data_IF_973480328704
#
_entry.id   IF_973480328704
#
_cell.length_a   1.000
_cell.length_b   1.000
_cell.length_c   1.000
_cell.angle_alpha   90.00
_cell.angle_beta   90.00
_cell.angle_gamma   90.00
#
_symmetry.space_group_name_H-M   'P 1'
#
loop_
_entity.id
_entity.type
_entity.pdbx_description
1 polymer ?
#
# COMPACT_ATOMS: atom_id res chain seq x y z
N UNK A 1 16.83 3.40 -13.56
CA UNK A 1 17.34 2.59 -12.55
C UNK A 1 16.61 3.89 -11.20
N UNK A 2 16.93 4.58 -10.66
CA UNK A 2 16.71 5.79 -10.07
C UNK A 2 14.80 5.52 -9.87
N UNK A 3 14.21 5.97 -11.26
CA UNK A 3 12.77 5.60 -10.77
C UNK A 3 12.30 4.18 -10.53
N UNK A 4 13.03 3.21 -10.84
CA UNK A 4 12.52 1.92 -10.71
C UNK A 4 12.64 1.16 -9.15
N UNK A 5 13.73 2.08 -8.34
CA UNK A 5 14.13 1.65 -7.32
C UNK A 5 13.20 2.78 -5.99
N UNK A 6 12.65 4.32 -6.65
CA UNK A 6 12.24 4.98 -5.88
C UNK A 6 10.63 4.09 -6.46
N UNK A 7 10.31 3.88 -7.44
CA UNK A 7 8.64 3.32 -7.56
C UNK A 7 8.64 2.33 -6.16
N UNK A 8 10.19 1.11 -6.16
CA UNK A 8 10.31 -0.19 -4.81
C UNK A 8 9.76 0.82 -3.69
N UNK A 9 10.44 1.65 -3.23
CA UNK A 9 10.19 2.46 -2.12
C UNK A 9 9.42 2.70 -1.61
N UNK A 10 8.49 3.74 -2.87
CA UNK A 10 7.22 4.08 -2.81
C UNK A 10 6.54 3.17 -2.49
N UNK A 11 6.63 1.92 -2.98
CA UNK A 11 4.88 0.63 -2.26
C UNK A 11 5.52 0.18 -1.33
N UNK A 12 6.66 0.17 -0.92
CA UNK A 12 7.12 -0.27 0.80
C UNK A 12 6.54 1.07 1.81
N UNK A 13 6.17 1.81 1.46
CA UNK A 13 6.00 2.52 2.37
C UNK A 13 4.31 2.90 2.45
N UNK A 14 3.77 2.73 1.09
CA UNK A 14 2.39 3.21 0.92
C UNK A 14 1.27 2.68 1.81
N UNK A 15 1.58 1.54 2.29
CA UNK A 15 0.88 1.53 3.21
C UNK A 15 0.64 2.09 4.31
N UNK A 16 1.56 2.28 4.98
CA UNK A 16 1.85 3.32 6.45
C UNK A 16 1.32 4.69 5.48
N UNK A 17 1.33 5.45 4.75
CA UNK A 17 0.49 6.68 4.17
C UNK A 17 -0.88 6.43 4.29
N UNK A 18 -1.34 5.52 3.93
CA UNK A 18 -3.02 4.93 3.95
C UNK A 18 -2.87 4.55 5.33
N UNK A 19 -2.25 4.30 6.18
CA UNK A 19 -2.61 4.02 7.41
C UNK A 19 -2.97 5.22 8.65
N UNK A 20 -1.51 6.11 7.98
CA UNK A 20 -1.72 7.36 8.63
C UNK A 20 -3.30 8.23 8.82
N UNK A 21 -3.85 8.38 7.44
CA UNK A 21 -4.61 8.44 6.56
C UNK A 21 -6.43 8.07 7.93
N UNK A 22 -6.39 6.69 7.77
CA UNK A 22 -7.34 5.98 8.38
C UNK A 22 -7.03 5.99 9.60
N UNK A 23 -5.54 6.75 10.60
CA UNK A 23 -5.54 6.62 12.04
C UNK A 23 -6.40 8.00 12.06
N UNK A 24 -5.85 9.24 11.22
CA UNK A 24 -6.53 10.45 11.20
C UNK A 24 -8.00 10.60 11.03
N UNK A 25 -8.75 9.87 10.33
CA UNK A 25 -10.01 9.73 10.17
C UNK A 25 -10.69 9.11 11.32
N UNK A 26 -10.15 8.26 12.38
CA UNK A 26 -10.64 7.42 13.58
C UNK A 26 -10.51 8.42 14.40
N UNK A 27 -9.17 9.05 14.54
CA UNK A 27 -9.36 9.90 15.56
C UNK A 27 -9.82 11.31 15.96
N UNK A 28 -9.82 11.95 14.72
CA UNK A 28 -10.43 13.13 14.57
C UNK A 28 -11.60 13.39 13.64
N UNK A 29 -12.50 12.23 14.00
CA UNK A 29 -14.12 11.67 13.15
C UNK A 29 -14.54 12.90 12.72
N UNK A 30 -15.12 13.93 14.11
CA UNK A 30 -15.68 14.98 13.93
C UNK A 30 -15.26 15.97 12.77
N UNK A 31 -14.21 15.90 12.77
CA UNK A 31 -13.40 16.95 11.69
C UNK A 31 -13.18 16.38 9.75
N UNK A 32 -13.32 15.62 10.11
CA UNK A 32 -13.22 14.39 9.32
C UNK A 32 -14.89 14.50 8.49
N UNK A 33 -15.79 14.42 9.19
CA UNK A 33 -17.14 14.55 8.71
C UNK A 33 -17.35 15.77 8.09
N UNK A 34 -16.90 16.89 8.92
CA UNK A 34 -17.18 18.31 8.25
C UNK A 34 -16.66 18.18 6.52
N UNK A 35 -16.03 17.60 5.89
CA UNK A 35 -15.33 17.79 4.91
C UNK A 35 -14.08 18.72 4.80
N UNK A 36 -13.77 19.58 5.69
CA UNK A 36 -13.81 20.53 5.85
C UNK A 36 -11.99 20.67 4.51
N UNK A 37 -11.81 22.05 4.18
CA UNK A 37 -10.47 21.96 3.55
C UNK A 37 -9.16 21.48 3.72
N UNK A 38 -9.17 21.46 5.18
CA UNK A 38 -8.11 20.79 6.11
C UNK A 38 -7.86 19.48 5.53
N UNK A 39 -8.78 18.79 5.06
CA UNK A 39 -8.63 17.15 5.06
C UNK A 39 -7.83 17.17 3.66
N UNK A 40 -7.61 17.74 2.80
CA UNK A 40 -6.86 18.07 1.92
C UNK A 40 -5.41 18.07 2.36
N UNK A 41 -5.06 18.57 3.43
CA UNK A 41 -3.98 19.14 4.30
C UNK A 41 -3.34 17.48 4.66
N UNK A 42 -4.10 16.47 5.54
CA UNK A 42 -4.01 15.57 6.04
C UNK A 42 -3.90 14.47 4.48
N UNK A 43 -3.90 14.65 3.70
CA UNK A 43 -3.72 13.61 2.18
C UNK A 43 -2.46 14.32 1.94
N UNK A 44 -2.03 15.27 1.61
CA UNK A 44 -1.03 15.66 1.18
C UNK A 44 0.62 15.47 2.33
N UNK A 45 0.13 15.53 3.42
CA UNK A 45 1.25 15.02 4.59
C UNK A 45 1.52 13.54 4.86
N UNK A 46 0.16 12.47 4.41
CA UNK A 46 0.55 11.44 4.03
C UNK A 46 1.61 11.36 3.17
N UNK A 47 0.84 11.60 1.94
CA UNK A 47 1.72 11.24 0.65
C UNK A 47 3.29 11.67 0.40
N UNK A 48 3.53 13.15 1.53
CA UNK A 48 4.73 13.58 1.52
C UNK A 48 5.65 12.88 2.45
N UNK A 49 5.32 12.16 3.34
CA UNK A 49 5.52 11.05 4.20
C UNK A 49 6.08 9.61 3.88
N UNK A 50 5.26 9.46 2.61
CA UNK A 50 5.60 8.61 1.59
C UNK A 50 6.69 8.67 0.44
N UNK A 51 6.58 9.52 -0.22
CA UNK A 51 7.62 10.26 -1.22
C UNK A 51 9.08 10.38 -0.92
N UNK A 52 8.81 11.29 0.53
CA UNK A 52 9.94 12.02 0.76
C UNK A 52 11.29 10.85 1.39
N UNK A 53 10.49 9.55 1.84
CA UNK A 53 11.91 8.68 2.57
C UNK A 53 11.99 7.70 1.17
N UNK A 54 10.94 7.69 0.45
CA UNK A 54 11.16 7.32 -1.01
C UNK A 54 12.35 7.07 -1.69
N UNK A 55 12.29 9.02 -2.27
CA UNK A 55 13.20 9.31 -2.94
C UNK A 55 14.41 9.89 -2.62
N UNK A 56 14.29 9.91 -1.23
CA UNK A 56 15.81 10.15 -0.38
C UNK A 56 16.27 8.77 -0.76
N UNK A 57 15.17 7.18 0.10
CA UNK A 57 16.24 6.16 0.08
C UNK A 57 17.06 5.89 -1.57
N UNK A 58 16.15 5.85 -2.66
CA UNK A 58 16.43 5.82 -4.29
C UNK A 58 17.68 6.72 -4.45
N UNK A 59 17.49 8.01 -4.21
CA UNK A 59 18.91 8.66 -4.58
C UNK A 59 20.45 8.49 -3.79
N UNK A 60 20.00 8.33 -2.43
CA UNK A 60 21.11 7.30 -1.59
C UNK A 60 22.04 6.55 -2.31
N UNK A 61 21.16 5.16 -2.62
CA UNK A 61 21.30 4.30 -3.21
C UNK A 61 21.91 4.74 -4.87
N UNK A 62 21.77 5.03 -5.65
CA UNK A 62 21.61 5.49 -6.63
C UNK A 62 23.11 6.47 -7.20
N UNK A 63 23.02 7.22 -5.63
CA UNK A 63 24.66 7.85 -6.17
C UNK A 63 25.98 6.98 -4.82
N UNK A 64 25.79 5.40 -4.81
CA UNK A 64 26.65 5.02 -4.34
C UNK A 64 27.33 4.97 -2.71
N UNK A 65 26.13 6.04 -1.94
CA UNK A 65 26.05 6.17 -0.63
C UNK A 65 25.71 4.70 0.48
N UNK A 66 24.91 4.37 0.04
CA UNK A 66 24.37 2.77 0.42
C UNK A 66 24.81 1.43 -0.82
N UNK A 67 24.76 0.63 0.18
CA UNK A 67 25.51 -0.55 -0.72
C UNK A 67 23.63 -1.58 -1.06
N UNK A 68 23.57 -2.34 -2.06
CA UNK A 68 22.15 -2.74 -2.30
C UNK A 68 21.66 -3.70 -0.93
N UNK A 69 22.61 -4.58 -0.31
CA UNK A 69 21.90 -5.05 0.85
C UNK A 69 21.37 -4.20 2.06
N UNK A 70 22.01 -2.88 2.34
CA UNK A 70 21.35 -1.84 3.14
C UNK A 70 20.13 -1.51 2.74
N UNK A 71 19.92 -1.05 1.36
CA UNK A 71 19.17 -1.04 0.77
C UNK A 71 17.47 -1.75 0.54
N UNK A 72 17.78 -3.02 0.59
CA UNK A 72 16.57 -4.05 0.17
C UNK A 72 16.35 -4.39 1.87
N UNK A 73 17.04 -3.96 2.83
CA UNK A 73 17.12 -4.00 4.23
C UNK A 73 16.21 -2.82 4.47
N UNK A 74 16.62 -1.96 4.30
CA UNK A 74 15.81 -0.73 4.67
C UNK A 74 14.15 -0.50 4.25
N UNK A 75 13.90 -1.13 2.82
CA UNK A 75 12.97 -1.01 1.99
C UNK A 75 12.14 -2.40 2.87
N UNK A 76 12.87 -3.76 2.97
CA UNK A 76 12.03 -4.58 3.50
C UNK A 76 11.53 -4.36 5.29
N UNK A 77 12.24 -3.55 5.73
CA UNK A 77 12.17 -2.77 7.26
C UNK A 77 10.89 -2.20 7.61
N UNK A 78 11.04 -1.42 6.45
CA UNK A 78 9.75 0.02 6.26
C UNK A 78 8.56 -0.87 5.62
N UNK A 79 8.61 -1.49 4.69
CA UNK A 79 7.42 -2.64 4.46
C UNK A 79 6.65 -3.26 5.77
N UNK A 80 8.11 -3.84 6.51
CA UNK A 80 6.92 -4.87 7.86
C UNK A 80 6.58 -3.72 9.00
N UNK A 81 7.07 -3.05 9.25
CA UNK A 81 6.74 -2.00 9.68
C UNK A 81 5.52 -1.49 9.07
N UNK A 82 5.32 -0.85 8.30
CA UNK A 82 3.74 -0.45 7.36
C UNK A 82 2.99 -1.55 8.02
N UNK A 83 2.98 -2.95 7.51
CA UNK A 83 2.50 -3.85 7.70
C UNK A 83 1.70 -4.43 9.19
N UNK A 84 2.77 -3.86 9.94
CA UNK A 84 2.50 -4.05 11.46
C UNK A 84 1.76 -2.98 12.06
N UNK A 85 2.06 -1.97 11.92
CA UNK A 85 0.79 -0.61 11.89
C UNK A 85 -0.03 -0.46 11.41
N UNK A 86 -0.35 -1.26 10.46
CA UNK A 86 -1.45 -1.12 9.45
C UNK A 86 -2.52 -2.51 10.22
N UNK A 87 -2.10 -3.33 10.66
CA UNK A 87 -2.72 -4.80 11.33
C UNK A 87 -3.46 -3.84 12.90
N UNK A 88 -2.37 -3.57 13.51
CA UNK A 88 -2.99 -2.87 14.41
C UNK A 88 -3.54 -1.73 14.50
N UNK A 89 -3.74 -1.12 13.69
CA UNK A 89 -5.04 -0.03 13.11
C UNK A 89 -5.86 -0.78 13.04
N UNK A 90 -5.79 -1.71 12.02
CA UNK A 90 -6.88 -2.37 11.53
C UNK A 90 -7.91 -3.24 12.80
N UNK A 91 -7.15 -4.00 13.81
CA UNK A 91 -7.50 -4.98 14.78
C UNK A 91 -8.31 -3.82 15.79
N UNK A 92 -7.77 -2.35 15.81
CA UNK A 92 -7.79 -1.62 16.73
C UNK A 92 -9.62 -0.90 16.56
N UNK A 93 -9.57 -1.08 15.04
CA UNK A 93 -11.09 -0.30 14.32
C UNK A 93 -12.10 -1.25 14.58
N UNK A 94 -11.44 -2.99 14.17
CA UNK A 94 -12.52 -3.98 14.03
C UNK A 94 -13.15 -4.12 15.67
N UNK A 95 -11.86 -4.16 16.93
CA UNK A 95 -12.71 -4.43 18.28
C UNK A 95 -13.04 -3.02 18.53
N UNK A 96 -13.15 -1.61 18.37
CA UNK A 96 -13.53 -0.59 18.73
C UNK A 96 -15.23 -0.64 18.05
N UNK A 97 -15.56 -1.70 16.52
CA UNK A 97 -17.05 -1.59 16.11
C UNK A 97 -17.27 -2.91 16.88
N UNK A 98 -16.74 -3.71 16.58
CA UNK A 98 -17.45 -5.17 17.74
C UNK A 98 -17.82 -4.17 19.46
N UNK A 99 -17.64 -3.67 19.87
CA UNK A 99 -17.73 -2.54 20.78
C UNK A 99 -18.71 -1.73 21.27
N UNK A 100 -19.10 -1.01 19.95
CA UNK A 100 -20.10 -0.29 19.27
C UNK A 100 -21.41 -1.48 19.45
N UNK A 101 -21.36 -2.51 18.25
CA UNK A 101 -22.93 -3.37 18.22
C UNK A 101 -23.14 -4.15 19.30
N UNK A 102 -21.62 -4.42 20.30
CA UNK A 102 -22.34 -5.00 21.38
C UNK A 102 -23.02 -4.60 22.60
N UNK A 103 -23.51 -3.09 22.32
CA UNK A 103 -24.19 -1.76 23.59
C UNK A 103 -23.00 -1.56 24.45
N UNK A 104 -21.21 -2.18 24.58
CA UNK A 104 -20.82 -1.19 25.61
C UNK A 104 -20.40 -0.54 25.90
N UNK A 105 -21.00 1.02 25.16
CA UNK A 105 -20.17 2.03 25.17
C UNK A 105 -21.53 3.05 25.83
N UNK A 106 -21.52 3.93 26.57
CA UNK A 106 -22.17 5.08 27.81
C UNK A 106 -22.36 5.85 26.47
N UNK A 107 -23.91 6.18 26.33
CA UNK A 107 -24.64 6.92 25.40
C UNK A 107 -23.66 7.79 25.17
N UNK A 108 -23.24 8.86 26.01
CA UNK A 108 -22.44 10.13 26.15
C UNK A 108 -21.29 10.00 24.87
N UNK A 109 -20.46 8.80 24.61
CA UNK A 109 -19.28 8.50 23.71
C UNK A 109 -19.73 8.23 22.94
N UNK A 110 -21.26 7.90 22.08
CA UNK A 110 -21.71 7.52 20.79
C UNK A 110 -22.16 8.42 20.14
N UNK A 111 -22.46 8.20 18.88
CA UNK A 111 -22.24 9.76 17.94
C UNK A 111 -22.95 8.17 16.31
N UNK A 112 -23.85 8.77 15.52
CA UNK A 112 -23.96 7.78 14.58
C UNK A 112 -22.90 7.83 13.49
N UNK A 113 -22.24 9.07 13.15
CA UNK A 113 -21.54 10.01 12.53
C UNK A 113 -20.08 8.78 12.93
N UNK A 114 -19.34 8.84 14.12
CA UNK A 114 -18.98 7.77 14.90
C UNK A 114 -18.79 6.68 14.07
N UNK A 115 -19.76 5.96 13.99
CA UNK A 115 -20.14 4.05 13.91
C UNK A 115 -20.03 4.79 12.04
N UNK A 116 -20.33 4.99 11.83
CA UNK A 116 -20.33 5.20 10.17
C UNK A 116 -18.81 5.07 9.65
N UNK A 117 -18.09 6.37 10.23
CA UNK A 117 -16.74 6.16 9.91
C UNK A 117 -16.11 5.03 10.16
N UNK A 118 -16.14 4.47 11.38
CA UNK A 118 -15.79 3.12 11.60
C UNK A 118 -15.71 2.13 11.13
N UNK A 119 -16.89 1.84 10.60
CA UNK A 119 -17.37 1.15 9.46
C UNK A 119 -16.82 1.18 8.26
N UNK A 120 -16.89 2.56 7.64
CA UNK A 120 -16.17 2.94 6.37
C UNK A 120 -14.75 2.27 6.58
N UNK A 121 -13.88 3.02 7.65
CA UNK A 121 -12.78 2.85 7.70
C UNK A 121 -12.19 0.89 7.88
N UNK A 122 -13.53 0.12 8.50
CA UNK A 122 -12.95 -1.14 8.35
C UNK A 122 -13.20 -2.22 6.83
N UNK A 123 -13.89 -1.52 6.39
CA UNK A 123 -14.14 -1.61 5.25
C UNK A 123 -13.49 -1.65 4.31
N UNK A 124 -12.58 -0.12 3.90
CA UNK A 124 -11.91 0.35 3.65
C UNK A 124 -10.53 -0.52 3.81
N UNK A 125 -10.10 -0.68 4.92
CA UNK A 125 -8.78 -1.51 5.51
C UNK A 125 -9.28 -3.13 4.54
N UNK A 126 -10.41 -3.71 4.96
CA UNK A 126 -10.68 -4.70 4.50
C UNK A 126 -10.50 -4.76 3.02
N UNK A 127 -11.03 -4.31 2.11
CA UNK A 127 -10.64 -4.24 0.65
C UNK A 127 -9.25 -3.91 0.53
N UNK A 128 -8.31 -2.93 1.07
CA UNK A 128 -7.08 -3.01 0.95
C UNK A 128 -6.38 -4.16 0.87
N UNK A 129 -6.43 -5.49 2.09
CA UNK A 129 -6.17 -6.57 2.13
C UNK A 129 -6.16 -7.51 1.30
N UNK A 130 -7.66 -7.58 0.66
CA UNK A 130 -8.18 -8.13 -0.70
C UNK A 130 -7.21 -7.94 -1.54
N UNK A 131 -6.55 -6.85 -1.85
CA UNK A 131 -6.01 -6.36 -3.26
C UNK A 131 -4.53 -6.94 -2.50
N UNK A 132 -3.81 -6.21 -1.61
CA UNK A 132 -2.44 -6.47 -1.20
C UNK A 132 -1.81 -7.94 -0.95
N UNK A 133 -2.90 -8.59 -0.22
CA UNK A 133 -2.53 -10.42 -0.32
C UNK A 133 -2.28 -10.80 -1.60
N UNK A 134 -3.31 -10.91 -2.83
CA UNK A 134 -2.68 -11.45 -4.15
C UNK A 134 -1.13 -10.69 -4.90
N UNK A 135 -1.66 -9.71 -4.65
CA UNK A 135 -0.62 -8.50 -5.07
C UNK A 135 0.83 -8.96 -5.08
N UNK A 136 1.01 -9.41 -3.34
CA UNK A 136 2.51 -9.69 -2.01
C UNK A 136 2.81 -10.94 -2.72
N UNK A 137 1.72 -11.73 -3.51
CA UNK A 137 1.98 -14.19 -3.73
C UNK A 137 2.36 -13.01 -5.12
N UNK A 138 2.07 -12.54 -5.96
CA UNK A 138 2.75 -12.07 -7.41
C UNK A 138 3.81 -11.41 -7.41
N UNK A 139 4.28 -10.39 -6.44
CA UNK A 139 5.63 -10.29 -6.12
C UNK A 139 7.18 -10.97 -5.91
N UNK A 140 5.97 -12.00 -5.11
CA UNK A 140 7.38 -13.34 -4.71
C UNK A 140 8.54 -13.66 -5.33
N UNK A 141 8.04 -13.96 -7.42
CA UNK A 141 9.02 -14.68 -8.31
C UNK A 141 10.16 -13.29 -8.02
N UNK A 142 9.07 -11.89 -8.47
CA UNK A 142 10.38 -10.71 -8.37
C UNK A 142 11.33 -11.10 -7.19
N UNK A 143 11.14 -11.16 -6.21
CA UNK A 143 12.52 -11.03 -4.95
C UNK A 143 13.50 -12.19 -5.44
N UNK A 144 12.89 -13.43 -5.95
CA UNK A 144 13.65 -14.55 -5.91
C UNK A 144 14.62 -14.51 -7.07
N UNK A 145 14.31 -13.88 -7.99
CA UNK A 145 14.89 -13.77 -9.72
C UNK A 145 15.42 -12.47 -9.21
N UNK A 146 15.69 -11.29 -8.29
CA UNK A 146 16.25 -10.28 -7.96
C UNK A 146 17.13 -10.88 -6.72
N UNK A 147 17.48 -11.83 -5.82
CA UNK A 147 18.21 -12.00 -5.17
C UNK A 147 18.87 -13.29 -5.74
N UNK A 148 18.53 -13.94 -6.48
CA UNK A 148 19.46 -14.74 -7.76
C UNK A 148 20.14 -14.21 -8.47
N UNK A 149 19.94 -12.46 -9.28
CA UNK A 149 20.62 -11.86 -10.05
C UNK A 149 21.57 -11.62 -9.28
N UNK A 150 21.65 -11.12 -7.64
CA UNK A 150 23.07 -10.63 -6.87
C UNK A 150 23.32 -11.44 -5.91
N UNK A 151 23.10 -12.51 -5.68
CA UNK A 151 23.59 -13.47 -4.89
C UNK A 151 23.69 -14.81 -5.67
N UNK A 152 23.73 -14.99 -6.87
CA UNK A 152 23.62 -16.08 -7.48
C UNK A 152 25.30 -16.26 -7.92
N UNK A 153 26.24 -17.83 -8.56
CA UNK A 153 27.15 -17.64 -8.35
C UNK A 153 27.95 -16.72 -9.78
N UNK A 154 29.21 -16.06 -9.69
CA UNK A 154 29.38 -15.64 -10.88
C UNK A 154 29.74 -16.17 -12.41
N UNK A 155 29.73 -17.75 -11.77
CA UNK A 155 30.20 -18.22 -13.26
C UNK A 155 29.02 -18.26 -14.03
N UNK A 156 27.70 -18.04 -13.45
CA UNK A 156 26.20 -18.00 -14.41
C UNK A 156 25.93 -16.70 -14.82
N UNK A 157 26.74 -15.97 -15.19
CA UNK A 157 26.60 -14.52 -15.95
C UNK A 157 25.55 -14.71 -16.68
N UNK A 158 25.48 -15.51 -17.55
CA UNK A 158 24.07 -15.17 -18.60
C UNK A 158 22.91 -15.45 -17.96
N UNK A 159 22.96 -17.02 -17.15
CA UNK A 159 21.80 -17.31 -16.15
C UNK A 159 20.93 -15.68 -15.40
N UNK A 160 22.09 -15.59 -14.32
CA UNK A 160 21.80 -14.09 -13.67
C UNK A 160 21.04 -12.81 -15.10
N UNK A 161 21.50 -12.37 -15.64
CA UNK A 161 21.25 -11.88 -16.89
C UNK A 161 19.63 -12.03 -17.39
N UNK A 162 19.56 -12.60 -17.52
CA UNK A 162 18.18 -13.74 -18.04
C UNK A 162 17.68 -13.64 -16.77
N UNK A 163 17.55 -13.84 -15.35
CA UNK A 163 16.77 -13.67 -14.19
C UNK A 163 16.47 -12.27 -14.22
N UNK A 164 17.50 -11.57 -14.09
CA UNK A 164 17.08 -10.05 -14.21
C UNK A 164 15.98 -9.69 -15.62
N UNK A 165 16.03 -10.48 -16.26
CA UNK A 165 14.99 -9.88 -17.31
C UNK A 165 13.76 -10.51 -17.31
N UNK A 166 13.87 -11.43 -16.47
CA UNK A 166 12.67 -12.03 -16.22
C UNK A 166 12.22 -11.43 -14.84
N UNK A 167 12.89 -10.52 -14.05
CA UNK A 167 12.22 -10.02 -12.78
C UNK A 167 11.48 -8.71 -13.15
N UNK A 168 12.08 -7.85 -14.79
CA UNK A 168 11.34 -6.89 -15.17
C UNK A 168 10.11 -7.23 -15.63
N UNK A 169 9.91 -8.11 -16.01
CA UNK A 169 9.08 -8.72 -16.94
C UNK A 169 8.01 -8.97 -15.58
N UNK A 170 8.05 -9.64 -14.61
CA UNK A 170 7.19 -9.97 -13.59
C UNK A 170 6.89 -8.69 -12.55
N UNK A 171 7.48 -7.81 -12.94
CA UNK A 171 7.14 -6.46 -12.26
C UNK A 171 6.05 -6.01 -13.36
N UNK A 172 6.12 -5.93 -14.36
CA UNK A 172 5.60 -5.71 -15.25
C UNK A 172 4.24 -6.41 -15.02
N UNK A 173 3.81 -7.48 -15.15
CA UNK A 173 3.08 -8.54 -14.56
C UNK A 173 2.03 -8.21 -13.30
N UNK A 174 3.03 -7.91 -11.94
CA UNK A 174 2.67 -7.54 -10.47
C UNK A 174 1.56 -6.18 -11.11
N UNK A 175 2.31 -5.27 -11.87
CA UNK A 175 1.60 -4.09 -12.12
C UNK A 175 0.25 -3.74 -12.33
N UNK A 176 0.50 -5.45 -13.85
CA UNK A 176 -1.20 -5.48 -14.59
C UNK A 176 -1.92 -6.05 -13.40
N UNK A 177 -2.08 -7.06 -12.70
CA UNK A 177 -2.54 -7.46 -11.94
C UNK A 177 -3.07 -6.47 -10.88
N UNK A 178 -1.68 -5.75 -10.13
CA UNK A 178 -2.49 -4.81 -9.05
C UNK A 178 -3.60 -4.03 -9.72
N UNK A 179 -3.41 -3.56 -11.06
CA UNK A 179 -4.20 -2.53 -11.49
C UNK A 179 -5.58 -3.03 -11.58
N UNK A 180 -5.30 -4.51 -12.30
CA UNK A 180 -6.56 -5.60 -12.54
C UNK A 180 -7.59 -5.61 -11.11
N UNK A 181 -7.06 -5.68 -10.04
CA UNK A 181 -7.24 -5.99 -8.57
C UNK A 181 -7.99 -4.75 -8.14
N UNK A 182 -7.25 -3.76 -8.47
CA UNK A 182 -7.65 -2.28 -7.64
C UNK A 182 -9.34 -1.73 -8.13
N UNK A 183 -9.36 -2.16 -9.65
CA UNK A 183 -10.69 -2.14 -10.51
C UNK A 183 -11.78 -3.08 -10.31
N UNK A 184 -11.19 -4.14 -9.81
CA UNK A 184 -12.91 -5.42 -9.82
C UNK A 184 -12.81 -5.41 -8.27
N UNK A 185 -12.01 -5.40 -7.54
CA UNK A 185 -12.04 -5.73 -6.28
C UNK A 185 -13.03 -4.52 -5.24
N UNK A 186 -13.69 -3.51 -5.73
CA UNK A 186 -14.97 -2.76 -5.27
C UNK A 186 -15.66 -2.33 -6.76
N UNK A 187 -16.83 -2.41 -6.53
CA UNK A 187 -18.22 -2.75 -7.90
C UNK A 187 -18.21 -0.99 -7.73
N UNK A 188 -18.28 -0.70 -6.37
CA UNK A 188 -18.57 1.23 -7.07
C UNK A 188 -17.35 1.61 -7.96
N UNK A 189 -16.13 1.25 -7.70
CA UNK A 189 -14.65 1.68 -8.92
C UNK A 189 -15.07 0.91 -9.67
N UNK A 190 -15.59 -0.53 -10.35
CA UNK A 190 -15.85 -0.65 -11.17
C UNK A 190 -17.10 -0.26 -12.06
N UNK A 191 -17.96 -0.06 -11.75
CA UNK A 191 -18.52 1.15 -12.17
C UNK A 191 -18.47 2.11 -12.66
N UNK A 192 -18.00 3.25 -12.09
CA UNK A 192 -17.20 4.20 -12.32
C UNK A 192 -16.14 4.64 -13.66
N UNK A 193 -15.48 3.19 -13.42
CA UNK A 193 -14.45 2.42 -14.91
C UNK A 193 -14.98 2.19 -15.99
N UNK A 194 -16.24 1.55 -15.86
CA UNK A 194 -17.28 1.11 -16.67
C UNK A 194 -17.70 2.26 -17.39
N UNK A 195 -18.14 3.44 -17.05
CA UNK A 195 -18.78 4.48 -17.56
C UNK A 195 -17.44 4.92 -18.49
N UNK A 196 -16.44 4.93 -18.42
CA UNK A 196 -15.07 5.00 -18.84
C UNK A 196 -15.00 4.44 -20.40
N UNK A 197 -15.41 5.07 -21.85
CA UNK A 197 -15.72 3.89 -22.94
C UNK A 197 -13.91 3.25 -22.81
N UNK A 198 -12.84 3.91 -23.06
CA UNK A 198 -11.84 2.78 -23.21
C UNK A 198 -11.57 1.46 -22.25
N UNK A 199 -11.81 1.89 -20.46
CA UNK A 199 -11.88 0.86 -20.18
C UNK A 199 -12.66 0.13 -19.87
N UNK A 200 -13.78 0.00 -20.46
CA UNK A 200 -14.84 -0.75 -20.54
C UNK A 200 -14.56 -2.04 -21.67
N UNK A 201 -13.73 -1.95 -22.28
CA UNK A 201 -13.50 -2.68 -23.78
C UNK A 201 -12.12 -3.12 -23.28
N UNK A 202 -11.28 -3.24 -22.23
CA UNK A 202 -10.45 -4.24 -21.37
C UNK A 202 -10.83 -4.96 -20.23
N UNK A 203 -12.19 -4.19 -19.63
CA UNK A 203 -12.64 -5.35 -18.73
C UNK A 203 -13.69 -6.15 -18.78
N UNK A 204 -14.34 -6.14 -20.17
CA UNK A 204 -15.24 -7.20 -20.79
C UNK A 204 -14.79 -8.46 -21.02
#
# INVERSE_FOLDING_TARGET
>A
EIARDFVISYYCGLLTSFTIERCAATRWWKWYEKASPSTLWILIIAEAVNIVPAAAIASLWMLGYIDVGVNVGINFLLNNFSCLVYYFTYKRNQRALTRINKGEISFNTYSVARTFQLRENVMIMRYFVSIMVPSAVVAVPSFLLLGFHDFGPPEWFQLRKIGYALFDLNLIIFRAVFLYLEITSNNRIRREFCNIKVVSMVIR
#
